data_IF_127378169380
#
_entry.id   IF_127378169380
#
_cell.length_a   1.000
_cell.length_b   1.000
_cell.length_c   1.000
_cell.angle_alpha   90.00
_cell.angle_beta   90.00
_cell.angle_gamma   90.00
#
_symmetry.space_group_name_H-M   'P 1'
#
loop_
_entity.id
_entity.type
_entity.pdbx_description
1 polymer ?
#
# COMPACT_ATOMS: atom_id res chain seq x y z
N UNK A 1 26.15 -12.54 -12.50
CA UNK A 1 24.67 -12.28 -11.51
C UNK A 1 25.00 -11.39 -10.15
N UNK A 2 24.10 -10.36 -10.72
CA UNK A 2 24.49 -9.27 -9.53
C UNK A 2 23.69 -9.78 -8.55
N UNK A 3 24.34 -10.67 -7.06
CA UNK A 3 23.34 -10.64 -5.86
C UNK A 3 22.40 -10.03 -5.77
N UNK A 4 20.93 -10.11 -5.85
CA UNK A 4 20.01 -9.63 -5.60
C UNK A 4 19.76 -9.32 -3.82
N UNK A 5 20.14 -8.43 -3.22
CA UNK A 5 19.59 -8.02 -2.27
C UNK A 5 18.60 -8.96 -0.85
N UNK A 6 18.68 -9.41 -0.18
CA UNK A 6 17.77 -10.18 0.66
C UNK A 6 16.91 -9.59 1.36
N UNK A 7 17.24 -8.09 0.97
CA UNK A 7 16.76 -6.89 2.09
C UNK A 7 16.66 -5.88 1.48
N UNK A 8 15.67 -4.83 2.05
CA UNK A 8 15.59 -3.79 1.77
C UNK A 8 15.52 -2.73 2.73
N UNK A 9 15.81 -2.02 3.01
CA UNK A 9 15.63 -0.57 4.21
C UNK A 9 13.72 -0.27 4.34
N UNK A 10 13.24 -0.32 4.84
CA UNK A 10 11.69 -0.42 5.34
C UNK A 10 11.58 0.75 4.39
N UNK A 11 12.18 2.31 5.11
CA UNK A 11 11.63 3.59 4.45
C UNK A 11 13.03 4.04 4.18
N UNK A 12 13.21 5.47 3.99
CA UNK A 12 14.10 6.45 3.53
C UNK A 12 14.58 6.74 4.44
N UNK A 13 13.90 6.82 5.69
CA UNK A 13 13.90 7.24 6.65
C UNK A 13 13.99 6.19 8.02
N UNK A 14 13.50 5.18 7.99
CA UNK A 14 13.32 4.39 8.77
C UNK A 14 14.23 2.46 8.25
N UNK A 15 15.63 2.65 8.24
CA UNK A 15 16.18 1.76 7.69
C UNK A 15 16.80 0.52 8.08
N UNK A 16 15.42 -0.07 8.79
CA UNK A 16 15.29 -1.86 8.91
C UNK A 16 15.10 -2.61 8.22
N UNK A 17 15.83 -3.44 7.99
CA UNK A 17 15.60 -4.49 7.21
C UNK A 17 14.60 -5.09 7.09
N UNK A 18 13.46 -5.01 6.10
CA UNK A 18 12.69 -6.27 5.60
C UNK A 18 12.84 -7.49 5.83
N UNK A 19 12.60 -8.23 7.18
CA UNK A 19 13.12 -9.95 7.23
C UNK A 19 12.08 -10.78 6.65
N UNK A 20 10.76 -10.25 7.13
CA UNK A 20 9.55 -10.77 6.31
C UNK A 20 8.50 -9.69 5.85
N UNK A 21 8.25 -9.64 4.55
CA UNK A 21 7.50 -8.92 4.38
C UNK A 21 5.38 -8.96 4.45
N UNK A 22 5.36 -10.53 4.51
CA UNK A 22 4.10 -10.13 4.78
C UNK A 22 3.87 -9.97 6.45
N UNK A 23 4.81 -9.84 7.10
CA UNK A 23 4.39 -9.34 8.15
C UNK A 23 4.32 -7.51 9.24
N UNK A 24 5.09 -7.04 7.75
CA UNK A 24 5.13 -5.81 7.34
C UNK A 24 3.92 -5.05 6.64
N UNK A 25 3.39 -6.18 5.95
CA UNK A 25 1.97 -5.87 5.39
C UNK A 25 0.72 -6.36 6.72
N UNK A 26 1.16 -7.06 7.48
CA UNK A 26 -0.08 -7.51 8.62
C UNK A 26 0.30 -6.08 9.77
N UNK A 27 1.36 -5.85 9.83
CA UNK A 27 1.23 -5.19 10.93
C UNK A 27 0.92 -3.27 10.34
N UNK A 28 0.98 -3.21 8.86
CA UNK A 28 0.61 -2.06 8.76
C UNK A 28 -1.36 -2.32 8.99
N UNK A 29 -1.70 -3.30 8.46
CA UNK A 29 -3.01 -3.35 8.24
C UNK A 29 -3.72 -3.57 10.10
N UNK A 30 -2.65 -3.82 10.73
CA UNK A 30 -3.35 -3.80 12.75
C UNK A 30 -3.00 -2.05 13.02
N UNK A 31 -2.23 -1.55 12.55
CA UNK A 31 -2.19 -0.12 12.56
C UNK A 31 -3.05 0.92 12.06
N UNK A 32 -2.99 0.59 10.56
CA UNK A 32 -4.19 1.45 9.92
C UNK A 32 -5.59 0.31 8.75
N UNK A 33 -6.64 1.16 8.80
CA UNK A 33 -7.67 0.34 7.68
C UNK A 33 -7.07 1.03 6.13
N UNK A 34 -8.09 -0.05 5.72
CA UNK A 34 -7.77 0.18 4.16
C UNK A 34 -7.84 2.08 3.64
N UNK A 35 -9.30 2.17 4.44
CA UNK A 35 -9.96 3.66 4.02
C UNK A 35 -8.94 4.34 4.85
N UNK A 36 -8.16 4.54 5.97
CA UNK A 36 -7.30 5.33 5.59
C UNK A 36 -5.68 5.59 5.08
N UNK A 37 -5.57 4.32 4.77
CA UNK A 37 -4.99 3.96 3.26
C UNK A 37 -4.54 4.98 2.26
N UNK A 38 -5.79 4.76 1.90
CA UNK A 38 -6.82 5.24 0.82
C UNK A 38 -6.55 7.01 0.75
N UNK A 39 -7.08 7.07 2.05
CA UNK A 39 -7.40 8.71 2.57
C UNK A 39 -5.65 9.61 2.52
N UNK A 40 -5.18 8.69 3.05
CA UNK A 40 -3.14 9.60 3.07
C UNK A 40 -2.96 9.06 1.13
N UNK A 41 -2.93 8.43 0.07
CA UNK A 41 -2.89 8.20 -1.06
C UNK A 41 -3.25 9.66 -1.33
N UNK A 42 -4.59 10.08 -1.18
CA UNK A 42 -5.43 10.81 -1.82
C UNK A 42 -4.66 12.26 -1.22
N UNK A 43 -4.35 12.37 -0.38
CA UNK A 43 -3.84 13.95 0.84
C UNK A 43 -2.44 14.05 0.27
N UNK A 44 -1.68 12.95 -0.42
CA UNK A 44 -0.38 13.20 -0.50
C UNK A 44 -0.48 13.73 -2.30
N UNK A 45 -1.25 12.76 -3.02
CA UNK A 45 -1.44 13.39 -4.54
C UNK A 45 -1.76 14.62 -4.49
N UNK A 46 -3.06 15.20 -3.71
CA UNK A 46 -3.61 15.96 -3.84
C UNK A 46 -2.49 17.79 -3.18
N UNK A 47 -1.81 17.40 -2.35
CA UNK A 47 -1.09 18.15 -1.86
C UNK A 47 0.59 18.46 -2.66
N UNK A 48 1.22 17.26 -3.09
CA UNK A 48 2.35 17.18 -3.74
C UNK A 48 1.63 18.13 -5.23
N UNK A 49 0.94 18.19 -5.77
CA UNK A 49 0.02 18.83 -6.70
C UNK A 49 -0.74 19.93 -7.01
N UNK A 50 -0.84 20.32 -5.75
CA UNK A 50 -1.62 21.82 -5.81
C UNK A 50 -0.58 23.09 -5.37
N UNK A 51 -1.11 24.13 -5.19
CA UNK A 51 -0.48 25.46 -4.60
C UNK A 51 -1.10 25.38 -2.68
N UNK A 52 -1.82 24.54 -2.24
CA UNK A 52 -2.54 24.39 -0.96
C UNK A 52 -0.95 24.25 -0.12
N UNK A 53 -0.90 24.63 0.81
CA UNK A 53 0.31 24.11 1.94
C UNK A 53 -0.63 22.93 2.84
N UNK A 54 0.17 21.83 2.73
CA UNK A 54 -0.46 20.74 4.03
C UNK A 54 -0.21 21.25 5.29
N UNK A 55 -1.04 21.76 5.70
CA UNK A 55 -1.44 22.18 7.25
C UNK A 55 -0.95 21.09 8.48
N UNK A 56 -0.62 19.96 8.08
CA UNK A 56 -1.07 18.57 8.78
C UNK A 56 0.93 19.67 10.12
N UNK A 57 0.87 18.54 10.61
CA UNK A 57 2.30 18.84 11.57
C UNK A 57 3.57 17.81 10.15
N UNK A 58 4.37 18.06 10.32
CA UNK A 58 5.39 18.30 9.17
C UNK A 58 5.63 16.37 9.66
N UNK A 59 6.18 15.87 11.10
CA UNK A 59 6.00 14.84 11.53
C UNK A 59 4.80 13.33 11.36
N UNK A 60 3.61 13.99 11.37
CA UNK A 60 2.52 13.42 10.41
C UNK A 60 3.11 12.95 9.39
N UNK A 61 3.42 14.20 8.63
CA UNK A 61 3.32 14.06 7.07
C UNK A 61 4.67 13.10 6.77
N UNK A 62 5.67 12.95 7.09
CA UNK A 62 6.75 12.19 6.87
C UNK A 62 6.15 10.75 6.94
N UNK A 63 5.64 10.50 8.28
CA UNK A 63 4.82 9.45 8.83
C UNK A 63 4.01 8.89 7.59
N UNK A 64 3.56 9.39 7.12
CA UNK A 64 2.51 9.13 6.27
C UNK A 64 3.08 8.46 5.11
N UNK A 65 4.02 8.98 4.19
CA UNK A 65 4.81 9.17 3.26
C UNK A 65 5.76 7.26 3.91
N UNK A 66 6.44 7.31 5.09
CA UNK A 66 7.11 6.43 5.36
C UNK A 66 5.96 5.01 5.11
N UNK A 67 5.10 5.28 5.73
CA UNK A 67 3.86 3.92 5.97
C UNK A 67 3.60 3.42 4.13
N UNK A 68 3.78 4.36 3.24
CA UNK A 68 3.30 4.35 1.82
C UNK A 68 4.72 3.18 1.37
N UNK A 69 5.96 3.78 1.80
CA UNK A 69 6.91 3.20 1.42
C UNK A 69 7.41 1.59 1.73
N UNK A 70 7.12 2.09 3.35
CA UNK A 70 7.42 0.40 3.61
C UNK A 70 6.35 -0.38 3.16
N UNK A 71 5.31 -0.31 2.50
CA UNK A 71 4.29 -0.84 1.92
C UNK A 71 4.42 -1.17 1.04
N UNK A 72 5.32 -0.32 -0.17
CA UNK A 72 6.15 -0.70 -1.60
C UNK A 72 6.98 -1.76 -1.76
N UNK A 73 7.63 -1.32 -0.37
CA UNK A 73 9.16 -2.15 -0.24
C UNK A 73 8.50 -3.09 0.05
N UNK A 74 7.80 -3.68 1.16
CA UNK A 74 7.02 -5.09 1.25
C UNK A 74 6.12 -5.64 0.40
N UNK A 75 5.64 -5.10 -0.16
CA UNK A 75 5.05 -5.52 -1.84
C UNK A 75 6.38 -5.96 -3.07
N UNK A 76 7.40 -5.41 -3.30
CA UNK A 76 8.26 -5.47 -3.52
C UNK A 76 8.86 -6.99 -3.44
N UNK A 77 9.23 -7.08 -2.05
CA UNK A 77 10.05 -8.09 -1.62
C UNK A 77 9.02 -9.41 -2.13
N UNK A 78 7.86 -9.65 -1.91
CA UNK A 78 6.82 -10.52 -1.93
C UNK A 78 6.46 -10.43 -3.37
N UNK A 79 6.69 -9.43 -4.06
CA UNK A 79 6.75 -9.40 -5.73
C UNK A 79 7.89 -10.56 -6.20
N UNK A 80 8.83 -10.25 -5.71
CA UNK A 80 9.96 -11.31 -6.11
C UNK A 80 9.54 -12.74 -5.84
N UNK A 81 9.10 -13.00 -5.29
CA UNK A 81 8.75 -14.56 -4.50
C UNK A 81 8.17 -15.32 -5.51
N UNK A 82 7.34 -14.46 -7.21
CA UNK A 82 6.81 -15.09 -7.79
C UNK A 82 5.77 -16.16 -7.60
N UNK A 83 5.30 -15.72 -6.35
CA UNK A 83 4.41 -16.37 -6.14
C UNK A 83 2.31 -16.49 -6.62
N UNK A 84 1.92 -17.63 -7.00
CA UNK A 84 0.48 -17.52 -7.39
C UNK A 84 -0.27 -17.56 -6.20
N UNK A 85 -1.38 -16.71 -6.50
CA UNK A 85 -2.60 -17.19 -5.62
C UNK A 85 -2.61 -18.21 -5.35
N UNK A 86 -2.67 -18.49 -3.94
CA UNK A 86 -3.31 -20.36 -3.38
C UNK A 86 -4.32 -20.27 -3.15
N UNK A 87 -5.78 -19.69 -3.77
CA UNK A 87 -6.81 -20.00 -3.40
C UNK A 87 -7.29 -19.90 -4.93
N UNK A 88 -8.17 -21.01 -5.60
CA UNK A 88 -9.34 -20.86 -6.15
C UNK A 88 -10.68 -19.46 -6.00
N UNK A 89 -10.63 -18.67 -6.62
CA UNK A 89 -12.06 -17.41 -6.51
C UNK A 89 -12.35 -17.65 -8.01
N UNK A 90 -13.97 -18.06 -7.45
CA UNK A 90 -14.93 -18.02 -8.87
C UNK A 90 -15.35 -16.27 -8.42
N UNK A 91 -15.37 -15.87 -9.48
CA UNK A 91 -16.52 -14.40 -9.75
C UNK A 91 -18.05 -14.50 -9.05
N UNK A 92 -18.32 -15.59 -8.60
CA UNK A 92 -19.52 -15.62 -8.11
C UNK A 92 -19.20 -15.38 -6.20
N UNK A 93 -17.97 -15.58 -5.92
CA UNK A 93 -17.24 -15.70 -4.82
C UNK A 93 -17.25 -14.19 -3.68
N UNK A 94 -17.07 -12.93 -4.89
CA UNK A 94 -16.61 -11.85 -5.05
C UNK A 94 -16.95 -10.61 -3.94
N UNK A 95 -18.35 -11.31 -3.64
CA UNK A 95 -19.21 -10.62 -2.58
C UNK A 95 -19.13 -11.19 -1.24
N UNK A 96 -18.47 -12.10 -0.76
CA UNK A 96 -17.84 -13.19 0.16
C UNK A 96 -16.95 -12.05 1.12
N UNK A 97 -17.55 -11.50 1.99
CA UNK A 97 -16.87 -10.99 3.02
C UNK A 97 -15.30 -11.31 3.45
N UNK A 98 -15.80 -13.08 3.51
CA UNK A 98 -14.31 -13.57 3.95
C UNK A 98 -13.01 -13.24 2.94
N UNK A 99 -13.11 -13.01 1.81
CA UNK A 99 -12.25 -12.60 0.91
C UNK A 99 -11.76 -11.33 1.23
N UNK A 100 -11.88 -10.16 1.69
CA UNK A 100 -11.45 -8.84 1.89
C UNK A 100 -11.84 -8.55 3.25
N UNK A 101 -12.65 -8.56 3.76
CA UNK A 101 -13.05 -8.06 5.48
C UNK A 101 -11.71 -8.19 6.21
N UNK A 102 -11.65 -6.94 6.89
CA UNK A 102 -10.04 -7.27 7.19
C UNK A 102 -10.72 -8.12 9.29
N UNK A 103 -9.46 -8.13 9.45
CA UNK A 103 -9.78 -9.24 10.69
C UNK A 103 -10.07 -8.23 11.82
N UNK A 104 -9.93 -7.13 11.89
CA UNK A 104 -10.30 -5.99 13.22
C UNK A 104 -11.44 -5.73 13.24
N UNK A 105 -12.07 -6.06 12.70
CA UNK A 105 -13.43 -5.52 12.82
C UNK A 105 -13.89 -4.06 12.95
N UNK A 106 -13.31 -3.26 12.56
CA UNK A 106 -12.89 -1.65 12.70
C UNK A 106 -14.65 -0.93 12.00
N UNK A 107 -14.06 -1.53 10.37
CA UNK A 107 -14.86 -1.11 9.47
C UNK A 107 -15.39 -2.17 9.00
N UNK A 108 -16.89 -1.83 8.31
CA UNK A 108 -17.54 -2.14 7.27
C UNK A 108 -17.22 -3.09 5.84
N UNK A 109 -17.49 -4.13 5.86
CA UNK A 109 -17.41 -4.93 4.60
C UNK A 109 -17.31 -4.15 3.54
N UNK A 110 -18.61 -2.87 3.50
CA UNK A 110 -17.92 -2.00 2.00
C UNK A 110 -16.74 -1.09 2.02
N UNK A 111 -16.60 -0.84 3.35
CA UNK A 111 -15.20 -0.35 3.12
C UNK A 111 -13.38 -0.97 2.82
N UNK A 112 -13.92 -2.40 3.61
CA UNK A 112 -13.01 -3.43 3.20
C UNK A 112 -12.80 -3.68 1.85
N UNK A 113 -13.86 -3.77 1.32
CA UNK A 113 -13.71 -3.79 -0.31
C UNK A 113 -13.12 -3.22 -1.32
N UNK A 114 -12.31 -3.77 -1.80
CA UNK A 114 -11.46 -3.48 -2.89
C UNK A 114 -12.20 -2.72 -4.22
N UNK A 115 -11.85 -1.71 -4.38
CA UNK A 115 -12.76 -0.46 -5.36
C UNK A 115 -11.97 -0.40 -7.15
N UNK A 116 -10.91 -0.61 -6.63
CA UNK A 116 -10.21 0.12 -8.18
C UNK A 116 -9.53 -1.31 -8.78
N UNK A 117 -9.61 -2.97 -7.99
CA UNK A 117 -9.09 -3.97 -8.60
C UNK A 117 -10.34 -4.58 -9.41
N UNK A 118 -9.83 -4.36 -11.04
CA UNK A 118 -10.20 -4.97 -11.67
C UNK A 118 -10.35 -6.83 -11.15
N UNK A 119 -11.77 -7.20 -12.08
CA UNK A 119 -12.19 -8.50 -11.31
C UNK A 119 -10.96 -10.10 -11.29
N UNK A 120 -9.99 -9.62 -12.31
CA UNK A 120 -8.93 -10.57 -12.46
C UNK A 120 -7.59 -10.43 -11.32
N UNK A 121 -7.55 -9.17 -11.01
CA UNK A 121 -6.32 -8.62 -10.08
C UNK A 121 -7.34 -8.62 -8.68
N UNK A 122 -8.82 -8.77 -8.23
CA UNK A 122 -9.23 -9.11 -7.39
C UNK A 122 -9.06 -10.42 -7.09
N UNK A 123 -9.18 -11.64 -7.84
CA UNK A 123 -8.88 -12.59 -8.07
C UNK A 123 -7.89 -13.25 -8.10
N UNK A 124 -6.85 -12.61 -8.10
CA UNK A 124 -5.17 -12.55 -8.38
C UNK A 124 -4.50 -11.52 -7.71
N UNK A 125 -4.45 -10.78 -6.78
CA UNK A 125 -3.54 -10.03 -6.19
C UNK A 125 -1.81 -9.71 -6.71
N UNK A 126 -1.72 -10.84 -6.66
CA UNK A 126 0.07 -10.69 -7.48
C UNK A 126 -0.18 -10.20 -8.78
N UNK A 127 -1.17 -10.56 -9.63
CA UNK A 127 -1.02 -9.66 -10.82
C UNK A 127 -1.02 -8.12 -10.87
N UNK A 128 -1.32 -7.48 -9.63
CA UNK A 128 -1.20 -5.70 -9.44
C UNK A 128 0.34 -5.93 -9.21
N UNK A 129 0.72 -6.55 -8.13
CA UNK A 129 2.21 -6.57 -8.15
C UNK A 129 3.29 -6.78 -9.06
N UNK A 130 3.00 -7.54 -9.96
CA UNK A 130 3.77 -7.44 -11.09
C UNK A 130 3.59 -5.89 -11.88
N UNK A 131 2.44 -5.81 -12.33
CA UNK A 131 1.76 -4.70 -13.06
C UNK A 131 2.74 -2.87 -12.39
N UNK A 132 2.17 -3.62 -11.35
CA UNK A 132 3.13 -2.06 -10.75
C UNK A 132 4.58 -1.67 -10.52
N UNK A 133 5.25 -3.39 -10.33
CA UNK A 133 6.41 -2.70 -10.50
C UNK A 133 6.92 -3.23 -12.17
N UNK A 134 6.68 -3.56 -13.08
CA UNK A 134 6.82 -2.99 -14.54
C UNK A 134 6.46 -1.60 -15.32
N UNK A 135 5.32 -1.33 -14.55
CA UNK A 135 5.04 0.59 -14.60
C UNK A 135 6.22 1.35 -14.68
N UNK A 136 6.40 1.48 -13.33
CA UNK A 136 8.18 1.74 -12.35
C UNK A 136 8.88 0.87 -11.60
N UNK A 137 9.86 1.06 -12.04
CA UNK A 137 10.60 -0.19 -11.21
C UNK A 137 10.79 0.64 -9.65
N UNK A 138 10.87 -0.37 -8.45
CA UNK A 138 11.18 -0.28 -7.05
C UNK A 138 11.57 1.54 -6.73
N UNK A 139 12.95 1.67 -7.11
CA UNK A 139 13.93 3.04 -7.46
C UNK A 139 12.82 4.18 -7.84
N UNK A 140 12.45 3.89 -8.82
CA UNK A 140 11.56 5.08 -9.61
C UNK A 140 11.12 5.58 -8.72
N UNK A 141 10.10 4.72 -8.13
CA UNK A 141 9.06 4.86 -7.18
C UNK A 141 9.46 5.41 -5.91
N UNK A 142 10.52 5.35 -5.39
CA UNK A 142 10.87 5.89 -4.64
C UNK A 142 11.58 7.37 -4.51
N UNK A 143 12.16 7.43 -5.44
CA UNK A 143 12.34 8.84 -6.23
C UNK A 143 11.11 9.39 -6.03
N UNK A 144 10.39 8.83 -6.58
CA UNK A 144 9.20 9.74 -7.00
C UNK A 144 8.14 10.08 -5.53
N UNK A 145 8.39 8.82 -4.83
CA UNK A 145 7.50 9.41 -3.06
C UNK A 145 8.77 10.35 -2.86
N UNK A 146 10.06 10.91 -3.11
CA UNK A 146 10.62 11.74 -2.47
C UNK A 146 10.35 13.10 -2.82
N UNK A 147 10.19 13.11 -4.00
CA UNK A 147 9.83 14.40 -5.28
C UNK A 147 8.72 14.87 -4.78
N UNK A 148 7.78 13.95 -4.35
CA UNK A 148 6.10 14.23 -3.65
C UNK A 148 6.30 15.13 -2.16
N UNK A 149 7.74 14.49 -1.31
CA UNK A 149 7.43 15.06 0.11
C UNK A 149 8.33 16.32 -0.25
N UNK A 150 9.30 16.25 -0.84
CA UNK A 150 10.09 17.58 -1.31
C UNK A 150 8.76 18.82 -1.75
N UNK A 151 8.16 18.51 -2.47
CA UNK A 151 6.70 19.33 -3.50
C UNK A 151 6.06 20.05 -2.62
N UNK A 152 5.81 19.02 -0.81
CA UNK A 152 4.41 19.70 -0.13
C UNK A 152 5.26 20.59 0.86
N UNK A 153 6.84 20.66 0.84
CA UNK A 153 7.35 21.50 1.90
C UNK A 153 8.10 22.79 1.04
N UNK A 154 8.14 22.41 -0.20
CA UNK A 154 8.40 23.80 -1.05
C UNK A 154 7.40 25.19 -0.74
N UNK A 155 8.04 26.00 -0.31
CA UNK A 155 6.87 27.17 -0.18
C UNK A 155 6.89 28.24 -1.39
N UNK A 156 8.30 28.41 -2.21
CA UNK A 156 8.31 28.63 -3.38
C UNK A 156 8.20 27.75 -4.62
N UNK A 157 7.59 28.74 -5.47
CA UNK A 157 6.93 28.22 -6.57
C UNK A 157 8.43 27.98 -7.59
N UNK A 158 9.02 26.55 -6.90
CA UNK A 158 10.36 26.05 -8.00
C UNK A 158 9.54 25.15 -9.15
N UNK A 159 9.03 25.90 -9.80
CA UNK A 159 8.86 24.64 -11.46
C UNK A 159 7.89 23.81 -11.21
N UNK A 160 7.00 24.09 -11.03
CA UNK A 160 5.18 23.59 -11.22
C UNK A 160 5.81 22.32 -12.27
N UNK A 161 6.14 22.51 -13.07
CA UNK A 161 6.31 21.75 -14.85
C UNK A 161 7.15 20.25 -14.55
N UNK A 162 7.61 20.26 -13.49
CA UNK A 162 9.05 19.10 -13.11
C UNK A 162 7.77 17.92 -12.40
N UNK A 163 6.81 18.39 -11.69
CA UNK A 163 5.97 17.73 -10.90
C UNK A 163 4.32 17.75 -11.56
N UNK A 164 4.28 18.57 -12.52
CA UNK A 164 3.01 18.06 -13.45
C UNK A 164 3.74 17.53 -14.44
N UNK A 165 4.19 16.87 -14.88
CA UNK A 165 4.82 15.97 -16.03
C UNK A 165 4.22 14.86 -15.64
N UNK A 166 4.50 14.12 -14.07
CA UNK A 166 3.63 13.44 -13.59
C UNK A 166 1.94 13.12 -13.87
N UNK A 167 1.46 11.91 -14.30
CA UNK A 167 -0.03 11.93 -14.59
C UNK A 167 -0.83 11.59 -13.30
N UNK A 168 -1.05 12.44 -12.13
CA UNK A 168 -0.92 12.11 -10.96
C UNK A 168 -2.05 11.37 -10.47
N UNK A 169 -3.49 10.90 -12.03
CA UNK A 169 -4.02 10.20 -11.98
C UNK A 169 -3.72 8.96 -12.47
N UNK A 170 -3.13 8.94 -12.94
CA UNK A 170 -2.15 7.58 -12.93
C UNK A 170 -1.27 7.05 -12.07
N UNK A 171 -0.67 7.22 -11.11
CA UNK A 171 0.15 7.22 -9.70
C UNK A 171 -1.02 6.42 -8.85
N UNK A 172 -2.01 7.99 -8.35
CA UNK A 172 -3.13 7.50 -7.77
C UNK A 172 -3.44 5.90 -7.91
N UNK A 173 -4.22 5.21 -9.34
CA UNK A 173 -4.60 4.35 -9.55
C UNK A 173 -3.41 3.52 -9.09
N UNK A 174 -2.46 3.35 -9.76
CA UNK A 174 -1.60 2.41 -9.18
C UNK A 174 -0.77 2.16 -7.77
N UNK A 175 -0.75 3.19 -7.10
CA UNK A 175 -0.80 3.03 -5.66
C UNK A 175 -1.95 2.80 -4.99
N UNK A 176 -3.59 3.08 -5.12
CA UNK A 176 -4.48 2.28 -4.71
C UNK A 176 -4.47 0.99 -5.00
N UNK A 177 -4.52 0.55 -5.95
CA UNK A 177 -4.92 -0.79 -6.57
C UNK A 177 -3.82 -1.74 -5.90
N UNK A 178 -2.25 -1.10 -5.24
CA UNK A 178 -1.29 -1.74 -5.10
C UNK A 178 -1.99 -2.06 -3.19
N UNK A 179 -2.14 -1.01 -2.88
CA UNK A 179 -3.33 -1.11 -1.49
C UNK A 179 -3.78 -2.11 -1.33
N UNK A 180 -4.64 -2.59 -2.15
CA UNK A 180 -5.92 -3.13 -2.43
C UNK A 180 -5.16 -4.62 -2.88
N UNK A 181 -4.49 -4.72 -3.53
CA UNK A 181 -3.72 -5.92 -3.68
C UNK A 181 -2.95 -6.32 -2.09
N UNK A 182 -2.33 -5.87 -1.73
CA UNK A 182 -1.90 -6.08 -0.36
C UNK A 182 -2.91 -6.07 0.73
N UNK A 183 -3.71 -5.81 1.18
CA UNK A 183 -4.67 -5.83 1.86
C UNK A 183 -5.49 -7.20 1.58
N UNK A 184 -5.95 -7.49 0.61
CA UNK A 184 -6.23 -8.47 0.02
C UNK A 184 -5.53 -10.39 0.50
N UNK A 185 -3.84 -9.52 0.23
CA UNK A 185 -2.87 -10.92 0.55
C UNK A 185 -3.24 -10.72 1.84
N UNK A 186 -3.27 -9.60 3.08
CA UNK A 186 -3.37 -9.79 4.53
C UNK A 186 -4.63 -10.64 4.97
N UNK A 187 -5.55 -9.96 4.11
CA UNK A 187 -6.85 -10.87 4.92
C UNK A 187 -6.91 -12.45 4.38
N UNK A 188 -6.33 -13.01 3.08
CA UNK A 188 -6.61 -14.31 2.59
C UNK A 188 -5.16 -14.99 3.12
N UNK A 189 -3.98 -14.91 3.27
CA UNK A 189 -2.93 -15.33 3.91
C UNK A 189 -2.00 -15.12 5.00
N UNK A 190 -2.26 -14.12 5.39
CA UNK A 190 -1.59 -13.62 6.57
C UNK A 190 -2.76 -13.68 7.59
N UNK A 191 -2.30 -15.28 8.61
CA UNK A 191 -2.96 -16.00 9.95
C UNK A 191 -2.07 -14.91 11.15
N UNK A 192 -1.27 -14.13 11.22
CA UNK A 192 -0.89 -13.96 12.46
C UNK A 192 0.06 -12.65 12.32
N UNK A 193 0.15 -11.88 13.27
CA UNK A 193 1.38 -11.07 13.63
C UNK A 193 2.75 -11.14 14.63
N UNK A 194 3.54 -10.82 14.70
CA UNK A 194 4.45 -11.69 15.44
C UNK A 194 4.40 -12.93 16.49
N UNK A 195 3.74 -13.69 15.62
CA UNK A 195 3.08 -14.87 16.15
C UNK A 195 1.95 -15.18 16.90
N UNK A 196 1.06 -13.72 16.54
CA UNK A 196 -0.21 -13.54 17.17
C UNK A 196 -1.24 -13.73 16.52
N UNK A 197 -2.20 -14.49 16.44
CA UNK A 197 -3.11 -15.50 15.25
C UNK A 197 -4.02 -13.82 15.05
N UNK A 198 -4.42 -13.46 13.78
CA UNK A 198 -5.59 -12.53 13.77
C UNK A 198 -6.58 -13.00 14.17
N UNK A 199 -7.25 -12.56 14.98
CA UNK A 199 -8.43 -13.21 15.65
C UNK A 199 -9.67 -12.63 14.08
N UNK A 200 -10.29 -13.96 13.68
CA UNK A 200 -11.51 -13.32 13.01
C UNK A 200 -12.73 -13.28 13.82
N UNK A 201 -13.17 -13.89 14.97
CA UNK A 201 -14.05 -13.78 15.56
C UNK A 201 -13.45 -12.82 16.88
N UNK A 202 -13.84 -11.59 17.31
CA UNK A 202 -14.01 -10.55 17.80
C UNK A 202 -15.12 -9.98 17.71
N UNK A 203 -16.27 -10.59 17.16
CA UNK A 203 -17.24 -9.88 17.64
C UNK A 203 -17.70 -10.19 18.91
N UNK A 204 -17.15 -9.20 19.77
CA UNK A 204 -17.85 -8.92 21.26
C UNK A 204 -19.43 -8.88 21.28
N UNK A 205 -20.52 -9.86 21.52
CA UNK A 205 -21.53 -9.92 21.46
C UNK A 205 -21.89 -8.80 22.57
N UNK A 206 -22.01 -7.37 22.34
CA UNK A 206 -22.36 -6.23 22.95
C UNK A 206 -23.96 -5.84 22.68
#
# INVERSE_FOLDING_TARGET
MKKIPKYIESAVWNKEEISDPYQVIAESFSSGSLVYYRKNIKKIIHFSFSEYSWKENPADIFYRFGLIEKIINAAYLINKEQKKNPLDIRPSDVFNPNLYSSRWGVNSDWENFPRALSMKEFMNPYLVLRRFFEYRKLSEWKDLLRSFSESIFDTQNIEYESVNSYDCLTIYFHLVKLLEAVHLIDVREITHIEGRIKNKFSKSVI
#
